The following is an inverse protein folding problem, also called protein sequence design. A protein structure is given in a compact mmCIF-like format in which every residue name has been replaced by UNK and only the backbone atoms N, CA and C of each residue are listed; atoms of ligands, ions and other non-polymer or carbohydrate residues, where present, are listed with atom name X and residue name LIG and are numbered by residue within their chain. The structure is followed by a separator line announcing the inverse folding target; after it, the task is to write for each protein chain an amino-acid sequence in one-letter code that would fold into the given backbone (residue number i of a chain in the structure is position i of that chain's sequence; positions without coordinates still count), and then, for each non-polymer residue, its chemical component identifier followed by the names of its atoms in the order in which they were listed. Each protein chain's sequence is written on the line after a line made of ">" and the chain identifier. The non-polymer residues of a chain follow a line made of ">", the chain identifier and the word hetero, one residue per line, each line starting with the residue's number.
data_IF_196255662457
#
_entry.id   IF_196255662457
#
_cell.length_a   1.000
_cell.length_b   1.000
_cell.length_c   1.000
_cell.angle_alpha   90.00
_cell.angle_beta   90.00
_cell.angle_gamma   90.00
#
_symmetry.space_group_name_H-M   'P 1'
#
loop_
_entity.id
_entity.type
_entity.pdbx_description
1 polymer ?
#
# COMPACT_ATOMS: atom_id res chain seq x y z
N UNK A 1 -14.31 -21.14 -8.64
CA UNK A 1 -12.95 -20.85 -9.19
C UNK A 1 -11.99 -21.15 -7.72
N UNK A 2 -10.63 -21.82 -7.92
CA UNK A 2 -9.68 -22.11 -7.06
C UNK A 2 -9.39 -20.89 -6.51
N UNK A 3 -8.96 -21.19 -4.80
CA UNK A 3 -8.97 -20.24 -4.02
C UNK A 3 -7.15 -19.55 -4.34
N UNK A 4 -7.34 -18.15 -4.19
CA UNK A 4 -5.96 -17.71 -4.71
C UNK A 4 -5.25 -17.81 -3.01
N UNK A 5 -4.14 -17.95 -3.00
CA UNK A 5 -3.88 -18.38 -1.86
C UNK A 5 -2.27 -17.16 -1.77
N UNK A 6 -1.79 -17.16 -0.61
CA UNK A 6 -0.85 -16.47 -0.46
C UNK A 6 0.68 -16.73 -0.92
N UNK A 7 0.99 -17.05 -2.02
CA UNK A 7 2.26 -18.05 -2.08
C UNK A 7 3.56 -16.81 -2.32
N UNK A 8 4.62 -17.49 -2.31
CA UNK A 8 5.59 -16.51 -2.58
C UNK A 8 6.07 -15.75 -3.60
N UNK A 9 5.33 -16.10 -4.96
CA UNK A 9 5.49 -15.38 -6.54
C UNK A 9 4.49 -14.28 -5.69
N UNK A 10 3.23 -14.29 -5.09
CA UNK A 10 2.32 -13.24 -4.59
C UNK A 10 2.72 -12.39 -3.72
N UNK A 11 3.53 -12.61 -2.83
CA UNK A 11 4.12 -12.00 -1.65
C UNK A 11 5.03 -11.30 -3.13
N UNK A 12 5.98 -11.61 -3.80
CA UNK A 12 6.86 -11.07 -4.26
C UNK A 12 6.02 -9.93 -5.26
N UNK A 13 4.96 -9.83 -5.83
CA UNK A 13 4.30 -9.43 -6.65
C UNK A 13 3.87 -8.04 -5.77
N UNK A 14 3.48 -8.31 -4.87
CA UNK A 14 2.64 -7.57 -3.72
C UNK A 14 3.73 -6.62 -3.20
N UNK A 15 5.19 -7.11 -2.89
CA UNK A 15 6.23 -6.15 -2.78
C UNK A 15 6.17 -4.99 -3.44
N UNK A 16 6.60 -5.75 -5.02
CA UNK A 16 7.38 -5.07 -6.44
C UNK A 16 6.23 -4.36 -5.95
N UNK A 17 5.02 -4.16 -6.22
CA UNK A 17 3.86 -3.40 -6.83
C UNK A 17 4.07 -2.34 -5.61
N UNK A 18 4.33 -2.19 -4.49
CA UNK A 18 4.31 -1.50 -2.96
C UNK A 18 5.55 -0.42 -3.34
N UNK A 19 6.74 -1.15 -3.56
CA UNK A 19 8.13 -0.43 -3.78
C UNK A 19 7.83 0.67 -4.61
N UNK A 20 7.51 0.08 -5.90
CA UNK A 20 7.50 0.57 -6.96
C UNK A 20 5.76 1.99 -7.18
N UNK A 21 5.07 1.91 -6.11
CA UNK A 21 4.11 2.63 -6.21
C UNK A 21 4.44 4.10 -6.20
N UNK A 22 4.26 4.77 -7.03
CA UNK A 22 4.04 6.69 -7.25
C UNK A 22 2.60 6.47 -7.06
N UNK A 23 2.64 7.56 -6.37
CA UNK A 23 1.58 8.75 -5.78
C UNK A 23 1.31 9.18 -7.00
N UNK A 24 -0.09 9.34 -7.93
CA UNK A 24 -0.29 10.31 -8.57
C UNK A 24 -0.37 11.81 -7.83
N UNK A 25 0.37 12.82 -8.81
CA UNK A 25 0.22 14.26 -8.00
C UNK A 25 -0.98 15.02 -7.84
N UNK A 26 -1.72 14.92 -8.84
CA UNK A 26 -2.71 15.30 -8.90
C UNK A 26 -4.27 14.67 -7.95
N UNK A 27 -3.74 13.47 -7.17
CA UNK A 27 -4.55 12.82 -6.43
C UNK A 27 -3.75 13.59 -4.93
N UNK A 28 -2.77 13.80 -4.70
CA UNK A 28 -1.99 13.93 -3.53
C UNK A 28 -2.85 15.00 -2.48
N UNK A 29 -3.16 15.81 -3.06
CA UNK A 29 -4.04 16.70 -1.82
C UNK A 29 -5.19 15.73 -1.54
N UNK A 30 -5.99 14.85 -1.96
CA UNK A 30 -7.49 13.55 -1.70
C UNK A 30 -6.42 12.58 -0.94
N UNK A 31 -5.27 12.20 -1.28
CA UNK A 31 -4.26 10.94 0.03
C UNK A 31 -4.30 12.07 1.57
N UNK A 32 -3.68 13.73 1.12
CA UNK A 32 -3.45 13.64 2.27
C UNK A 32 -4.54 13.88 3.39
N UNK A 33 -5.93 14.39 2.50
CA UNK A 33 -6.90 14.91 3.23
C UNK A 33 -7.26 13.40 4.33
N UNK A 34 -6.97 12.22 3.37
CA UNK A 34 -7.29 10.70 4.36
C UNK A 34 -6.32 10.53 5.25
N UNK A 35 -5.05 10.57 4.90
CA UNK A 35 -4.13 10.63 5.96
C UNK A 35 -3.78 11.00 7.28
N UNK A 36 -4.07 12.44 6.99
CA UNK A 36 -4.45 13.22 8.71
C UNK A 36 -5.82 12.83 8.93
N UNK A 37 -6.80 12.98 8.23
CA UNK A 37 -8.29 12.00 8.87
C UNK A 37 -7.62 11.12 9.87
N UNK A 38 -7.23 9.89 9.18
CA UNK A 38 -7.04 8.42 9.61
C UNK A 38 -5.77 8.49 10.75
N UNK A 39 -4.55 9.67 10.89
CA UNK A 39 -3.70 10.13 11.68
C UNK A 39 -4.49 10.80 12.91
N UNK A 40 -5.50 11.75 12.72
CA UNK A 40 -5.85 12.14 13.96
C UNK A 40 -6.78 11.39 14.57
N UNK A 41 -7.25 9.88 13.89
CA UNK A 41 -7.87 8.53 14.66
C UNK A 41 -7.36 7.45 14.67
N UNK A 42 -5.95 7.97 15.03
CA UNK A 42 -5.20 6.19 15.27
C UNK A 42 -5.73 5.85 16.67
N UNK A 43 -5.28 6.69 17.55
CA UNK A 43 -5.96 5.61 18.86
C UNK A 43 -7.02 5.03 19.06
N UNK A 44 -8.24 5.83 17.95
CA UNK A 44 -9.48 4.66 18.00
C UNK A 44 -8.99 3.51 17.52
N UNK A 45 -8.07 3.54 16.16
CA UNK A 45 -8.19 2.03 15.05
C UNK A 45 -7.34 1.57 16.10
N UNK A 46 -5.71 1.28 16.96
CA UNK A 46 -5.65 1.11 17.97
C UNK A 46 -5.94 0.46 18.87
N UNK A 47 -6.55 0.71 19.53
CA UNK A 47 -7.53 0.51 20.86
C UNK A 47 -8.34 -0.87 20.13
N UNK A 48 -8.97 -0.66 18.67
CA UNK A 48 -9.81 -1.95 18.23
C UNK A 48 -8.61 -2.70 17.62
N UNK A 49 -7.09 -2.64 17.49
CA UNK A 49 -6.58 -3.40 16.62
C UNK A 49 -5.77 -4.16 17.62
N UNK A 50 -5.12 -3.56 18.77
CA UNK A 50 -4.91 -4.33 19.77
C UNK A 50 -5.14 -5.31 20.42
N UNK A 51 -6.53 -5.39 20.95
CA UNK A 51 -7.60 -6.33 20.70
C UNK A 51 -7.41 -8.09 20.08
N UNK A 52 -7.20 -7.50 19.08
CA UNK A 52 -7.47 -8.42 18.07
C UNK A 52 -6.07 -8.57 17.44
N UNK A 53 -4.76 -8.34 17.54
CA UNK A 53 -3.60 -8.62 16.93
C UNK A 53 -3.85 -7.85 15.54
N UNK A 54 -4.43 -6.68 15.26
CA UNK A 54 -4.37 -6.19 13.73
C UNK A 54 -3.70 -4.62 13.87
N UNK A 55 -2.83 -4.90 12.92
CA UNK A 55 -2.22 -3.36 12.74
C UNK A 55 -3.43 -2.02 12.36
N UNK A 56 -2.90 -0.75 13.38
CA UNK A 56 -4.04 0.11 12.95
C UNK A 56 -4.25 0.38 11.97
N UNK A 57 -3.37 0.75 11.37
CA UNK A 57 -3.59 1.33 9.97
C UNK A 57 -3.87 0.24 9.23
N UNK A 58 -3.91 -0.72 9.16
CA UNK A 58 -5.05 -2.14 8.25
C UNK A 58 -6.61 -1.82 8.56
N UNK A 59 -6.87 -1.66 9.46
CA UNK A 59 -8.27 -1.29 9.75
C UNK A 59 -8.63 0.42 9.43
N UNK A 60 -7.76 1.56 9.57
CA UNK A 60 -7.62 2.89 9.07
C UNK A 60 -8.01 2.60 7.54
N UNK A 61 -7.24 1.86 6.89
CA UNK A 61 -7.16 1.65 5.27
C UNK A 61 -8.51 1.09 5.06
N UNK A 62 -8.75 0.05 5.17
CA UNK A 62 -10.24 -0.55 5.10
C UNK A 62 -11.24 0.03 5.34
N UNK A 63 -11.52 1.16 6.75
CA UNK A 63 -12.19 1.75 7.05
C UNK A 63 -12.52 3.22 6.62
N UNK A 64 -11.77 3.58 5.51
CA UNK A 64 -11.85 4.36 4.93
C UNK A 64 -12.32 3.97 3.06
N UNK A 65 -11.75 2.55 2.99
CA UNK A 65 -12.41 2.16 1.72
C UNK A 65 -13.84 1.63 1.87
N UNK A 66 -14.40 1.48 2.81
CA UNK A 66 -15.77 1.07 3.17
C UNK A 66 -16.83 2.14 3.30
N UNK A 67 -16.17 3.64 3.84
CA UNK A 67 -17.17 4.36 4.78
C UNK A 67 -16.48 5.54 4.70
N UNK A 68 -15.44 5.98 4.46
CA UNK A 68 -14.67 7.12 3.97
C UNK A 68 -14.15 7.47 5.48
N UNK A 69 -14.27 6.72 6.41
CA UNK A 69 -13.76 6.98 8.01
C UNK A 69 -15.23 7.26 8.60
N UNK A 70 -16.22 6.64 8.60
CA UNK A 70 -17.71 7.34 9.09
C UNK A 70 -17.30 6.92 10.44
N UNK A 71 -17.27 6.94 11.17
CA UNK A 71 -17.49 6.54 12.78
C UNK A 71 -18.78 6.43 13.31
N UNK A 72 -19.89 7.18 13.02
CA UNK A 72 -21.06 7.13 13.37
C UNK A 72 -21.63 5.41 12.66
N UNK A 73 -21.29 5.08 11.68
CA UNK A 73 -21.71 3.51 11.65
C UNK A 73 -21.08 2.60 11.71
N UNK A 74 -21.67 1.54 11.51
CA UNK A 74 -21.51 -0.14 11.75
C UNK A 74 -20.52 -0.42 10.49
N UNK A 75 -18.89 -1.09 11.09
CA UNK A 75 -18.23 -1.43 9.81
C UNK A 75 -18.31 -1.97 9.15
N UNK A 76 -19.03 -3.28 9.36
CA UNK A 76 -19.81 -4.22 8.94
C UNK A 76 -20.51 -3.65 7.36
N UNK A 77 -21.21 -2.78 7.30
CA UNK A 77 -22.31 -2.59 6.08
C UNK A 77 -23.16 -1.42 5.79
N UNK A 78 -22.25 -0.28 7.37
CA UNK A 78 -22.64 0.99 7.06
C UNK A 78 -23.86 1.42 7.96
N UNK A 79 -24.72 0.35 8.40
CA UNK A 79 -25.98 0.80 9.12
C UNK A 79 -25.65 1.91 10.71
N UNK A 80 -26.41 2.56 10.74
CA UNK A 80 -26.44 3.60 11.90
C UNK A 80 -25.86 2.45 13.59
N UNK A 81 -25.15 3.45 14.06
CA UNK A 81 -24.47 2.70 15.48
C UNK A 81 -25.82 2.69 16.46
N UNK A 82 -26.85 3.34 16.42
CA UNK A 82 -27.86 3.21 16.80
C UNK A 82 -28.95 2.43 17.39
N UNK A 83 -28.78 1.34 16.57
CA UNK A 83 -29.54 -0.34 16.51
C UNK A 83 -28.22 -1.47 16.08
N UNK A 84 -28.80 -2.65 16.01
CA UNK A 84 -27.84 -3.73 15.21
C UNK A 84 -27.89 -3.58 14.05
N UNK A 85 -27.37 -3.85 13.25
CA UNK A 85 -27.50 -3.91 11.81
C UNK A 85 -28.40 -4.73 11.28
N UNK A 86 -29.06 -4.16 10.09
CA UNK A 86 -30.42 -4.72 9.33
C UNK A 86 -29.58 -4.79 8.17
N UNK A 87 -29.27 -4.53 7.50
CA UNK A 87 -28.64 -4.94 6.05
C UNK A 87 -27.40 -6.26 6.30
N UNK A 88 -26.94 -7.27 5.64
CA UNK A 88 -26.64 -8.36 5.98
C UNK A 88 -25.16 -7.97 5.97
N UNK A 89 -24.14 -8.39 7.04
CA UNK A 89 -25.25 -9.31 8.21
C UNK A 89 -25.91 -8.68 8.81
N UNK A 90 -26.97 -9.19 9.23
CA UNK A 90 -28.21 -8.52 9.74
C UNK A 90 -27.87 -8.70 11.42
N UNK A 91 -28.30 -8.37 12.72
CA UNK A 91 -28.17 -8.52 13.97
C UNK A 91 -26.60 -8.56 14.76
N UNK A 92 -25.86 -7.37 14.09
CA UNK A 92 -24.50 -7.36 14.06
C UNK A 92 -24.48 -6.11 15.46
N UNK A 93 -23.28 -5.69 16.12
CA UNK A 93 -22.67 -6.90 16.92
C UNK A 93 -23.95 -7.83 17.79
N UNK A 94 -23.38 -9.07 17.85
CA UNK A 94 -24.49 -10.17 18.62
C UNK A 94 -24.53 -9.98 20.13
N UNK A 95 -22.89 -9.26 20.92
CA UNK A 95 -23.02 -9.13 22.20
C UNK A 95 -23.58 -7.45 22.49
N UNK A 96 -23.53 -6.97 23.62
CA UNK A 96 -24.03 -5.53 24.52
C UNK A 96 -25.53 -5.16 23.71
N UNK A 97 -25.51 -4.06 24.05
CA UNK A 97 -27.19 -3.56 23.67
C UNK A 97 -26.43 -1.78 22.98
N UNK A 98 -27.07 -1.44 21.96
CA UNK A 98 -27.36 -0.35 21.32
C UNK A 98 -27.87 0.87 22.14
N UNK A 99 -27.21 2.04 21.86
CA UNK A 99 -25.95 2.66 20.85
C UNK A 99 -24.72 1.99 21.13
N UNK A 100 -24.54 1.12 20.03
CA UNK A 100 -22.62 0.61 19.98
C UNK A 100 -22.02 2.21 19.88
N UNK A 101 -20.80 1.74 20.54
CA UNK A 101 -19.41 2.55 19.83
C UNK A 101 -18.92 1.87 18.59
N UNK A 102 -18.50 2.85 17.66
CA UNK A 102 -17.63 2.44 16.57
C UNK A 102 -16.71 0.90 16.96
N UNK A 103 -15.89 1.11 18.06
CA UNK A 103 -14.92 0.36 18.80
C UNK A 103 -15.64 -1.00 18.72
N UNK A 104 -16.43 -1.25 19.49
CA UNK A 104 -17.30 -2.28 19.78
C UNK A 104 -17.89 -2.87 18.65
N UNK A 105 -18.86 -2.31 17.42
CA UNK A 105 -18.78 -2.61 16.18
C UNK A 105 -17.68 -3.27 15.25
N UNK A 106 -16.27 -2.39 15.33
CA UNK A 106 -15.70 -3.17 14.66
C UNK A 106 -15.13 -3.62 15.02
N UNK A 107 -14.64 -4.30 16.00
CA UNK A 107 -14.35 -5.32 16.91
C UNK A 107 -15.03 -6.60 16.32
N UNK A 108 -16.32 -6.43 16.32
CA UNK A 108 -17.34 -7.40 16.18
C UNK A 108 -17.03 -7.74 15.07
N UNK A 109 -17.03 -6.82 13.82
CA UNK A 109 -16.83 -7.06 12.23
C UNK A 109 -15.51 -7.98 11.82
N UNK A 110 -14.25 -6.81 12.49
CA UNK A 110 -12.64 -7.77 12.01
C UNK A 110 -12.84 -9.15 11.92
N UNK A 111 -13.66 -9.72 13.60
CA UNK A 111 -13.65 -11.21 14.05
C UNK A 111 -14.42 -11.85 13.10
N UNK A 112 -16.26 -11.02 12.96
CA UNK A 112 -16.40 -11.89 12.38
C UNK A 112 -15.88 -12.35 10.59
N UNK A 113 -15.24 -11.12 9.76
CA UNK A 113 -14.56 -11.69 8.98
C UNK A 113 -13.09 -12.44 9.61
N UNK A 114 -12.94 -12.94 10.27
CA UNK A 114 -11.74 -13.70 10.93
C UNK A 114 -10.55 -12.92 10.88
N UNK A 115 -10.63 -12.31 10.99
CA UNK A 115 -9.21 -11.10 10.69
C UNK A 115 -8.26 -11.58 11.49
N UNK A 116 -8.93 -11.38 13.00
CA UNK A 116 -8.50 -11.85 14.02
C UNK A 116 -7.45 -13.52 14.34
N UNK A 117 -8.02 -13.88 13.25
CA UNK A 117 -7.05 -15.73 12.59
C UNK A 117 -5.76 -15.29 11.60
N UNK A 118 -5.44 -14.41 11.58
CA UNK A 118 -4.91 -14.05 10.35
C UNK A 118 -3.71 -13.33 11.44
N UNK A 119 -2.13 -14.01 10.60
CA UNK A 119 -0.75 -13.96 11.56
C UNK A 119 0.13 -13.16 10.32
N UNK A 120 -0.28 -13.12 9.57
CA UNK A 120 0.81 -12.77 8.33
C UNK A 120 0.41 -11.19 8.03
N UNK A 121 0.99 -10.33 9.14
CA UNK A 121 0.77 -8.35 8.66
C UNK A 121 2.46 -8.13 8.30
N UNK A 122 3.00 -8.86 7.43
CA UNK A 122 4.48 -8.30 6.45
C UNK A 122 3.21 -7.61 5.47
N UNK A 123 4.41 -6.42 5.01
CA UNK A 123 3.83 -5.75 3.66
C UNK A 123 2.78 -6.28 2.79
N UNK A 124 3.29 -7.71 2.29
CA UNK A 124 2.42 -8.46 1.14
C UNK A 124 1.55 -9.21 2.01
N UNK A 125 1.29 -9.65 3.34
CA UNK A 125 0.41 -10.22 3.72
C UNK A 125 -0.65 -9.21 4.08
N UNK A 126 -0.35 -8.13 4.74
CA UNK A 126 -1.47 -6.91 5.15
C UNK A 126 -2.20 -7.00 3.49
N UNK A 127 -1.37 -6.68 1.99
CA UNK A 127 -1.72 -6.53 1.26
C UNK A 127 -2.98 -7.45 0.42
N UNK A 128 -2.45 -8.58 0.61
CA UNK A 128 -3.20 -9.61 0.48
C UNK A 128 -4.24 -9.89 0.98
N UNK A 129 -4.00 -9.67 2.25
CA UNK A 129 -5.84 -9.29 3.56
C UNK A 129 -6.40 -7.95 2.99
N UNK A 130 -6.05 -7.27 2.38
CA UNK A 130 -6.93 -5.71 1.99
C UNK A 130 -7.50 -6.35 0.62
N UNK A 131 -6.68 -6.58 -0.26
CA UNK A 131 -7.30 -7.36 -1.72
C UNK A 131 -8.59 -8.45 -1.27
N UNK A 132 -7.83 -9.38 -0.41
CA UNK A 132 -9.10 -10.80 -0.18
C UNK A 132 -10.42 -9.60 0.55
N UNK A 133 -10.06 -8.51 1.54
CA UNK A 133 -11.41 -8.03 2.45
C UNK A 133 -12.55 -7.01 0.97
N UNK A 134 -11.83 -7.30 -0.16
CA UNK A 134 -12.43 -6.39 -0.81
C UNK A 134 -12.98 -7.58 -2.21
N UNK A 135 -12.49 -8.73 -2.07
CA UNK A 135 -12.58 -9.53 -3.29
C UNK A 135 -11.86 -9.86 -4.38
N UNK A 136 -11.71 -11.43 -4.34
CA UNK A 136 -11.01 -11.60 -6.10
C UNK A 136 -11.19 -11.03 -7.20
N UNK A 137 -12.34 -10.32 -7.45
CA UNK A 137 -12.96 -10.36 -8.86
C UNK A 137 -11.63 -9.72 -10.15
N UNK A 138 -11.19 -8.89 -9.46
CA UNK A 138 -9.70 -8.26 -10.38
C UNK A 138 -9.07 -9.63 -10.85
N UNK A 139 -8.30 -10.39 -10.07
CA UNK A 139 -7.86 -11.64 -10.07
C UNK A 139 -8.06 -12.64 -10.81
N UNK A 140 -9.28 -12.98 -11.04
CA UNK A 140 -9.80 -13.91 -11.50
C UNK A 140 -10.43 -13.23 -13.13
N UNK A 141 -11.02 -12.40 -13.49
CA UNK A 141 -11.47 -12.21 -14.41
C UNK A 141 -11.01 -11.12 -15.28
N UNK A 142 -9.66 -9.79 -14.53
CA UNK A 142 -9.19 -8.99 -15.30
C UNK A 142 -7.74 -9.23 -14.85
N UNK A 143 -7.43 -9.80 -15.17
CA UNK A 143 -5.98 -10.19 -14.21
C UNK A 143 -4.91 -8.95 -14.87
N UNK A 144 -4.83 -8.40 -15.83
CA UNK A 144 -4.95 -7.12 -16.53
C UNK A 144 -4.89 -5.81 -16.23
N UNK A 145 -5.54 -5.83 -14.73
CA UNK A 145 -6.28 -4.62 -14.19
C UNK A 145 -5.84 -4.78 -12.59
N UNK A 146 -4.68 -3.85 -12.02
CA UNK A 146 -4.76 -4.18 -10.92
C UNK A 146 -5.83 -3.44 -10.36
N UNK A 147 -5.94 -4.35 -9.20
CA UNK A 147 -7.57 -3.78 -7.88
C UNK A 147 -7.70 -2.35 -8.04
N UNK A 148 -8.34 -1.52 -8.16
CA UNK A 148 -8.23 0.18 -7.98
C UNK A 148 -8.93 0.26 -6.17
N UNK A 149 -9.05 -0.95 -5.83
CA UNK A 149 -9.56 -0.98 -3.99
C UNK A 149 -8.23 -0.77 -3.06
N UNK A 150 -6.85 -1.31 -3.86
CA UNK A 150 -5.57 -1.01 -3.81
C UNK A 150 -5.14 -0.03 -4.00
N UNK A 151 -5.06 0.04 -5.67
CA UNK A 151 -3.90 1.04 -6.81
C UNK A 151 -4.08 2.04 -6.91
N UNK A 152 -5.87 2.69 -6.81
CA UNK A 152 -6.26 3.63 -7.47
C UNK A 152 -5.61 4.60 -7.03
N UNK A 153 -5.27 5.99 -7.63
CA UNK A 153 -4.55 7.19 -7.49
C UNK A 153 -3.14 6.92 -7.57
N UNK A 154 -2.80 6.05 -7.99
CA UNK A 154 -0.93 5.92 -8.15
C UNK A 154 -1.08 5.30 -9.71
N UNK A 155 0.32 5.18 -9.91
CA UNK A 155 0.91 5.05 -11.31
C UNK A 155 0.71 3.53 -11.88
N UNK A 156 0.26 2.74 -11.09
CA UNK A 156 -0.76 1.27 -11.08
C UNK A 156 -1.44 1.16 -11.66
N UNK A 157 -2.70 2.25 -11.39
CA UNK A 157 -4.11 2.24 -11.60
C UNK A 157 -4.42 3.18 -12.81
N UNK A 158 -5.01 2.70 -14.26
CA UNK A 158 -5.17 4.10 -14.89
C UNK A 158 -6.82 3.94 -15.09
N UNK A 159 -7.38 2.75 -15.31
CA UNK A 159 -9.18 2.20 -15.63
C UNK A 159 -9.01 1.19 -15.41
N UNK A 160 -10.31 0.77 -15.51
CA UNK A 160 -11.36 -0.29 -15.57
C UNK A 160 -11.59 -0.79 -14.19
N UNK A 161 -12.78 -0.72 -13.79
CA UNK A 161 -13.32 -1.11 -12.75
C UNK A 161 -14.77 -1.80 -12.62
N UNK A 162 -15.43 -2.84 -11.40
CA UNK A 162 -16.79 -2.91 -11.16
C UNK A 162 -17.59 -2.10 -11.02
N UNK A 163 -18.47 -1.62 -11.46
CA UNK A 163 -19.42 -0.22 -11.67
C UNK A 163 -20.47 -0.40 -10.53
N UNK A 164 -20.80 -2.26 -10.51
CA UNK A 164 -21.91 -2.52 -10.10
C UNK A 164 -21.43 -4.51 -9.36
N UNK A 165 -22.19 -4.47 -8.76
CA UNK A 165 -21.71 -6.01 -8.37
C UNK A 165 -21.96 -7.23 -9.91
N UNK A 166 -20.61 -7.82 -10.45
CA UNK A 166 -20.51 -8.43 -11.55
C UNK A 166 -21.13 -7.73 -12.59
N UNK A 167 -20.86 -6.47 -12.86
CA UNK A 167 -20.70 -5.29 -14.18
C UNK A 167 -19.54 -4.34 -14.09
N UNK A 168 -18.85 -5.10 -15.28
CA UNK A 168 -17.09 -4.51 -15.41
C UNK A 168 -17.42 -3.62 -16.30
N UNK A 169 -16.46 -2.37 -16.11
CA UNK A 169 -16.41 -1.65 -17.17
C UNK A 169 -14.83 -1.14 -17.28
N UNK A 170 -14.48 -1.16 -18.49
CA UNK A 170 -13.23 -1.36 -19.35
C UNK A 170 -12.67 0.53 -19.13
N UNK A 171 -13.57 1.07 -19.70
CA UNK A 171 -13.15 2.97 -19.50
C UNK A 171 -13.32 3.47 -18.10
N UNK A 172 -14.23 2.86 -17.17
CA UNK A 172 -14.61 3.65 -15.63
C UNK A 172 -13.37 3.54 -15.16
N UNK A 173 -13.45 5.28 -14.28
CA UNK A 173 -12.07 5.50 -13.29
C UNK A 173 -12.62 5.45 -11.78
N UNK A 174 -11.83 4.49 -11.09
CA UNK A 174 -12.25 5.13 -9.57
C UNK A 174 -11.81 6.06 -9.21
N UNK A 175 -12.91 7.16 -8.46
CA UNK A 175 -12.50 8.15 -8.17
C UNK A 175 -12.19 8.05 -6.60
N UNK A 176 -11.89 6.74 -5.66
CA UNK A 176 -11.65 6.17 -4.52
C UNK A 176 -10.48 6.47 -4.51
N UNK A 177 -9.53 7.03 -3.49
CA UNK A 177 -7.90 6.62 -3.49
C UNK A 177 -7.82 5.18 -2.67
N UNK A 178 -7.19 4.16 -3.52
CA UNK A 178 -6.67 2.81 -3.18
C UNK A 178 -6.38 2.75 -1.73
N UNK A 179 -6.27 1.49 -0.63
CA UNK A 179 -5.76 1.43 0.46
C UNK A 179 -4.23 0.94 0.19
N UNK A 180 -3.69 0.44 -1.11
CA UNK A 180 -2.10 0.31 -0.56
C UNK A 180 -1.45 1.92 -1.22
N UNK A 181 -2.26 2.99 -1.48
CA UNK A 181 -1.83 4.14 -2.21
C UNK A 181 -1.77 4.61 -0.44
N UNK A 182 -3.02 4.46 0.39
CA UNK A 182 -2.94 5.50 2.03
C UNK A 182 -1.94 5.07 2.61
N UNK A 183 -1.69 3.52 2.61
CA UNK A 183 -0.81 2.80 3.58
C UNK A 183 0.56 3.50 2.53
N UNK A 184 1.20 3.37 1.16
CA UNK A 184 2.10 3.88 1.07
C UNK A 184 2.57 5.12 1.40
N UNK A 185 1.58 6.37 1.65
CA UNK A 185 1.86 7.80 1.83
C UNK A 185 1.98 7.81 3.48
N UNK A 186 1.18 6.76 4.13
CA UNK A 186 2.11 7.16 5.94
C UNK A 186 3.47 6.27 6.11
N UNK A 187 3.40 5.17 4.91
CA UNK A 187 5.28 5.34 5.07
C UNK A 187 5.75 6.37 4.55
N UNK A 188 5.68 6.83 3.55
CA UNK A 188 6.55 8.12 3.32
C UNK A 188 6.56 9.41 4.07
N UNK A 189 5.44 9.49 5.31
CA UNK A 189 5.32 10.11 6.28
C UNK A 189 5.91 9.40 7.27
N UNK A 190 6.42 8.66 7.76
CA UNK A 190 7.34 7.93 8.37
C UNK A 190 6.44 7.87 9.69
N UNK A 191 4.73 7.70 9.35
CA UNK A 191 3.93 7.37 10.60
C UNK A 191 3.52 5.85 10.58
N UNK A 192 3.98 5.08 9.52
CA UNK A 192 4.84 3.63 9.74
C UNK A 192 5.11 3.29 9.38
N UNK A 193 5.63 2.29 9.67
CA UNK A 193 7.22 1.45 8.52
C UNK A 193 7.15 -0.12 9.04
N UNK A 194 7.43 -0.17 7.43
CA UNK A 194 7.05 -1.93 6.99
C UNK A 194 8.47 -2.49 7.71
N UNK A 195 8.50 -3.64 8.17
CA UNK A 195 10.14 -4.30 8.72
C UNK A 195 10.18 -4.45 7.43
N UNK A 196 11.90 -4.16 7.02
CA UNK A 196 12.58 -4.84 5.23
C UNK A 196 12.93 -6.35 5.58
N UNK A 197 12.23 -7.38 5.17
CA UNK A 197 12.87 -8.64 4.98
C UNK A 197 14.38 -8.24 4.45
N UNK A 198 15.67 -8.60 5.57
CA UNK A 198 16.68 -8.94 4.95
C UNK A 198 17.13 -9.80 3.83
N UNK A 199 16.67 -10.50 3.87
CA UNK A 199 16.95 -11.77 3.17
C UNK A 199 16.15 -11.38 1.35
N UNK A 200 14.90 -10.61 1.58
CA UNK A 200 14.76 -10.23 -0.30
C UNK A 200 15.62 -9.64 -0.91
N UNK A 201 15.55 -10.09 -1.93
CA UNK A 201 17.13 -9.70 -3.04
C UNK A 201 17.17 -8.24 -3.10
N UNK A 202 18.20 -7.21 -2.85
CA UNK A 202 18.32 -6.12 -2.72
C UNK A 202 17.98 -5.83 -4.72
N UNK A 203 16.47 -5.72 -4.57
CA UNK A 203 16.34 -4.50 -5.77
C UNK A 203 17.19 -3.70 -6.93
N UNK A 204 17.74 -4.18 -7.92
CA UNK A 204 19.14 -3.77 -8.31
C UNK A 204 18.23 -1.80 -9.02
N UNK A 205 18.90 -0.82 -8.23
CA UNK A 205 18.50 0.02 -8.38
C UNK A 205 18.63 0.63 -9.58
N UNK A 206 17.42 1.50 -10.29
CA UNK A 206 18.14 2.38 -11.71
C UNK A 206 19.28 2.87 -11.98
N UNK A 207 20.02 3.39 -10.57
CA UNK A 207 20.98 3.76 -10.71
C UNK A 207 22.26 2.95 -10.13
N UNK A 208 23.25 1.93 -11.03
CA UNK A 208 24.21 0.93 -10.58
C UNK A 208 25.47 0.84 -10.88
N UNK A 209 25.86 0.43 -10.99
CA UNK A 209 27.87 0.31 -11.89
C UNK A 209 27.33 -0.35 -12.72
N UNK A 210 27.45 -0.06 -13.81
CA UNK A 210 27.60 -0.98 -15.36
C UNK A 210 28.32 -0.85 -16.59
N UNK A 211 29.23 -1.14 -17.11
CA UNK A 211 30.26 -0.81 -18.00
C UNK A 211 28.92 -0.70 -19.70
N UNK A 212 27.69 -0.52 -19.49
CA UNK A 212 26.65 0.02 -20.54
C UNK A 212 26.12 1.17 -20.25
N UNK A 213 25.50 2.05 -20.92
CA UNK A 213 24.47 3.31 -20.83
C UNK A 213 23.24 2.64 -19.84
N UNK A 214 23.11 3.40 -18.97
CA UNK A 214 21.69 3.26 -18.20
C UNK A 214 20.78 4.07 -17.86
N UNK A 215 19.76 3.35 -17.61
CA UNK A 215 18.67 5.02 -17.33
C UNK A 215 19.12 5.54 -15.77
N UNK A 216 19.03 7.13 -16.09
CA UNK A 216 19.52 8.19 -15.17
C UNK A 216 21.22 8.21 -14.97
N UNK A 217 21.65 7.28 -15.79
CA UNK A 217 23.62 7.82 -15.80
C UNK A 217 24.01 8.95 -15.58
N UNK A 218 23.13 9.60 -17.08
CA UNK A 218 23.90 10.59 -17.57
C UNK A 218 23.25 11.89 -16.27
N UNK A 219 22.27 11.99 -15.32
CA UNK A 219 22.03 12.67 -14.65
C UNK A 219 22.78 12.57 -13.49
N UNK A 220 23.05 11.07 -12.75
CA UNK A 220 23.94 10.86 -12.11
C UNK A 220 25.72 11.36 -12.10
N UNK A 221 26.08 11.40 -13.20
CA UNK A 221 27.32 11.44 -13.67
C UNK A 221 27.20 13.51 -13.90
N UNK A 222 26.50 14.09 -14.06
CA UNK A 222 26.13 15.89 -14.09
C UNK A 222 25.75 16.15 -12.21
N UNK A 223 25.16 15.21 -11.71
CA UNK A 223 25.24 15.19 -10.42
C UNK A 223 26.39 15.58 -9.40
N UNK A 224 27.27 14.59 -10.06
CA UNK A 224 28.38 14.62 -9.43
C UNK A 224 29.41 15.33 -9.68
N UNK A 225 29.27 16.22 -11.09
CA UNK A 225 30.35 17.00 -11.63
C UNK A 225 30.09 18.32 -10.59
N UNK A 226 28.58 18.41 -9.77
CA UNK A 226 28.77 19.52 -8.70
C UNK A 226 29.31 19.24 -7.67
N UNK A 227 30.16 18.58 -7.24
CA UNK A 227 30.95 18.52 -6.34
C UNK A 227 31.83 19.15 -6.71
N UNK A 228 32.93 20.48 -5.66
CA UNK A 228 34.54 20.64 -6.55
C UNK A 228 35.22 19.41 -6.13
N UNK A 229 36.02 19.52 -7.03
CA UNK A 229 37.38 18.37 -7.48
C UNK A 229 36.76 17.07 -7.93
N UNK A 230 35.59 17.09 -8.57
CA UNK A 230 35.55 15.90 -9.07
C UNK A 230 34.88 16.19 -10.37
N UNK A 231 35.34 15.31 -11.26
CA UNK A 231 34.91 15.33 -12.64
C UNK A 231 34.91 13.69 -13.47
N UNK A 232 33.42 13.68 -14.14
CA UNK A 232 33.38 12.62 -14.90
C UNK A 232 32.96 12.75 -15.80
N UNK A 233 32.97 11.89 -16.91
CA UNK A 233 32.39 11.93 -17.96
C UNK A 233 31.19 11.71 -18.06
N UNK A 234 30.35 12.40 -18.61
CA UNK A 234 28.56 12.32 -19.05
C UNK A 234 28.16 11.72 -20.01
N UNK A 235 28.77 10.33 -19.79
CA UNK A 235 28.28 9.56 -21.67
C UNK A 235 27.50 8.21 -20.98
N UNK A 236 26.91 8.51 -19.67
CA UNK A 236 25.15 7.61 -18.82
C UNK A 236 26.16 6.12 -18.70
N UNK A 237 27.36 5.97 -19.22
CA UNK A 237 28.27 4.53 -18.33
C UNK A 237 28.45 4.66 -17.15
N UNK A 238 27.77 4.51 -15.83
CA UNK A 238 28.26 4.83 -14.52
C UNK A 238 29.65 3.56 -14.59
N UNK A 239 30.50 3.49 -15.07
CA UNK A 239 31.42 2.65 -15.06
C UNK A 239 31.94 2.81 -13.36
N UNK A 240 33.73 2.81 -13.36
CA UNK A 240 34.49 2.74 -12.40
C UNK A 240 34.51 4.09 -11.62
N UNK A 241 34.86 5.02 -12.83
CA UNK A 241 35.39 6.60 -12.21
C UNK A 241 34.02 7.12 -11.96
N UNK A 242 33.28 6.86 -12.03
CA UNK A 242 31.54 7.41 -11.77
C UNK A 242 31.03 6.72 -10.26
N UNK A 243 31.36 5.87 -9.88
CA UNK A 243 31.40 5.00 -8.77
C UNK A 243 32.32 5.55 -7.43
N UNK A 244 33.47 5.64 -7.75
CA UNK A 244 34.65 6.55 -7.30
C UNK A 244 33.97 7.33 -6.74
N UNK A 245 33.45 8.21 -7.70
CA UNK A 245 32.79 10.06 -7.69
C UNK A 245 31.98 9.66 -6.79
N UNK A 246 31.11 8.67 -6.82
CA UNK A 246 29.72 8.42 -6.08
C UNK A 246 29.88 8.21 -4.81
N UNK A 247 31.18 7.43 -4.41
CA UNK A 247 31.93 6.85 -3.03
C UNK A 247 32.01 7.94 -2.16
N UNK A 248 32.87 8.71 -3.25
CA UNK A 248 33.60 10.29 -2.34
C UNK A 248 32.17 10.96 -2.19
N UNK A 249 31.17 11.66 -3.06
CA UNK A 249 30.23 11.98 -2.35
C UNK A 249 29.07 11.59 -1.16
N UNK A 250 29.01 9.72 -1.11
CA UNK A 250 28.05 9.44 -0.43
C UNK A 250 28.23 8.66 0.87
N UNK A 251 30.01 7.93 0.63
CA UNK A 251 30.53 7.03 1.63
C UNK A 251 30.46 5.65 0.85
N UNK A 252 29.96 5.48 -0.08
CA UNK A 252 29.62 4.14 -0.66
C UNK A 252 29.74 3.80 -1.99
N UNK A 253 30.17 2.75 -2.51
CA UNK A 253 30.18 2.65 -4.20
C UNK A 253 28.63 2.53 -4.75
N UNK A 254 28.29 2.38 -6.05
CA UNK A 254 27.23 2.34 -6.48
C UNK A 254 26.81 0.91 -6.46
N UNK A 255 25.27 0.13 -6.52
CA UNK A 255 24.99 -1.12 -6.34
C UNK A 255 26.02 -1.79 -7.63
N UNK A 256 26.21 -2.56 -7.18
CA UNK A 256 26.87 -4.15 -7.82
C UNK A 256 27.97 -3.29 -8.66
N UNK A 257 29.17 -2.38 -7.69
CA UNK A 257 30.27 -2.35 -8.07
C UNK A 257 31.44 -3.59 -7.33
N UNK A 258 32.21 -4.57 -8.27
CA UNK A 258 33.08 -5.07 -7.60
C UNK A 258 33.31 -5.11 -6.75
N UNK A 259 33.80 -4.08 -5.94
CA UNK A 259 34.62 -3.21 -4.53
C UNK A 259 34.05 -2.96 -3.53
N UNK A 260 32.57 -3.05 -3.99
CA UNK A 260 31.60 -2.99 -2.89
C UNK A 260 30.94 -3.58 -1.68
#
# INVERSE_FOLDING_TARGET
>A
MPAINLTQALKDEYQNLFDACQINLDKLSSVETIVNRITQNQNRYEQVGNGLGIPWYFIAAIHNMESSSNFNCHLHNGDPLSQRTTHVPAGRPTNGQPPFTWEVSAADSLTFQRLNQWSDWSLPGLLYKTEAYNGWGYRNSHPEVLSPYLWSGSNHYLRGKYVADGRWSDTAVSSQIGAAVILRRLVERRIITFESDPNLPARKPFLNYSTKRVEYGEQLQQFLNQFPGIYVLVDGVPGQKTSDAFKLVTGNYLSGDPRA
#
